data_IF_007243546273
#
_entry.id   IF_007243546273
#
_cell.length_a   1.000
_cell.length_b   1.000
_cell.length_c   1.000
_cell.angle_alpha   90.00
_cell.angle_beta   90.00
_cell.angle_gamma   90.00
#
_symmetry.space_group_name_H-M   'P 1'
#
loop_
_entity.id
_entity.type
_entity.pdbx_description
1 polymer ?
#
# COMPACT_ATOMS: atom_id res chain seq x y z
N UNK A 1 -8.23 27.27 39.39
CA UNK A 1 -7.62 26.52 38.23
C UNK A 1 -7.71 26.04 37.48
N UNK A 2 -8.19 26.91 35.97
CA UNK A 2 -9.58 27.05 34.99
C UNK A 2 -8.51 26.25 33.53
N UNK A 3 -9.10 25.44 32.89
CA UNK A 3 -8.53 24.79 31.53
C UNK A 3 -7.72 25.45 30.54
N UNK A 4 -6.45 24.91 30.42
CA UNK A 4 -6.41 25.55 28.96
C UNK A 4 -6.24 24.97 27.97
N UNK A 5 -6.60 25.27 26.48
CA UNK A 5 -6.24 25.26 25.31
C UNK A 5 -7.35 25.74 24.35
N UNK A 6 -7.27 26.94 23.80
CA UNK A 6 -7.79 27.88 22.32
C UNK A 6 -6.86 28.31 21.56
N UNK A 7 -6.58 27.41 20.90
CA UNK A 7 -5.77 27.46 19.59
C UNK A 7 -6.18 27.64 18.57
N UNK A 8 -6.51 28.72 17.83
CA UNK A 8 -6.61 29.34 16.95
C UNK A 8 -7.37 30.45 16.47
N UNK A 9 -6.61 31.78 16.74
CA UNK A 9 -7.18 32.64 16.27
C UNK A 9 -6.20 33.32 15.60
N UNK A 10 -5.43 32.96 14.46
CA UNK A 10 -4.34 33.08 13.77
C UNK A 10 -4.65 34.13 13.03
N UNK A 11 -4.74 35.52 12.86
CA UNK A 11 -3.91 37.11 12.49
C UNK A 11 -4.98 36.83 10.50
N UNK A 12 -5.73 38.01 10.82
CA UNK A 12 -6.66 39.01 9.81
C UNK A 12 -5.48 39.49 9.65
N UNK A 13 -4.44 39.26 8.59
CA UNK A 13 -3.65 40.54 8.00
C UNK A 13 -3.98 41.59 7.21
N UNK A 14 -4.68 42.96 7.62
CA UNK A 14 -5.04 44.39 6.92
C UNK A 14 -4.02 44.43 6.30
N UNK A 15 -3.71 43.92 4.80
CA UNK A 15 -2.99 44.41 4.35
C UNK A 15 -3.09 45.48 3.74
N UNK A 16 -2.04 46.89 4.33
CA UNK A 16 -1.93 47.86 4.00
C UNK A 16 -0.94 47.75 2.74
N UNK A 17 -0.84 48.48 1.36
CA UNK A 17 -0.65 48.47 0.49
C UNK A 17 1.13 48.82 -0.08
N UNK A 18 1.99 48.57 0.92
CA UNK A 18 3.43 48.47 0.46
C UNK A 18 3.65 48.58 -0.91
N UNK A 19 4.01 49.20 -2.33
CA UNK A 19 4.34 49.41 -3.50
C UNK A 19 5.96 49.01 -3.23
N UNK A 20 5.98 47.80 -3.80
CA UNK A 20 7.09 46.74 -3.94
C UNK A 20 7.11 47.09 -5.66
N UNK A 21 8.24 47.66 -5.60
CA UNK A 21 8.96 47.91 -6.77
C UNK A 21 9.78 46.74 -7.23
N UNK A 22 9.54 45.91 -8.32
CA UNK A 22 9.88 44.88 -8.89
C UNK A 22 11.45 45.10 -9.10
N UNK A 23 11.96 44.34 -8.22
CA UNK A 23 13.75 44.52 -8.70
C UNK A 23 13.51 43.35 -10.09
N UNK A 24 13.53 43.96 -10.88
CA UNK A 24 13.42 43.57 -12.31
C UNK A 24 15.34 42.66 -12.45
N UNK A 25 14.74 41.48 -11.87
CA UNK A 25 15.64 40.52 -12.40
C UNK A 25 15.82 40.91 -13.58
N UNK A 26 16.73 41.07 -14.26
CA UNK A 26 17.17 40.81 -15.16
C UNK A 26 17.72 39.60 -15.68
N UNK A 27 16.43 39.22 -16.58
CA UNK A 27 16.38 37.61 -16.98
C UNK A 27 17.69 37.78 -17.95
N UNK A 28 18.88 37.56 -17.94
CA UNK A 28 20.18 37.26 -18.41
C UNK A 28 19.33 36.28 -20.02
N UNK A 29 18.59 37.03 -20.78
CA UNK A 29 18.20 36.33 -22.02
C UNK A 29 19.44 35.65 -22.45
N UNK A 30 20.82 35.43 -22.12
CA UNK A 30 21.79 34.55 -22.61
C UNK A 30 21.90 33.86 -21.99
N UNK A 31 21.02 33.25 -21.07
CA UNK A 31 20.63 31.71 -20.38
C UNK A 31 19.64 30.76 -21.27
N UNK A 32 19.31 31.68 -22.27
CA UNK A 32 18.54 30.91 -23.15
C UNK A 32 19.28 29.62 -23.70
N UNK A 33 19.66 28.21 -23.26
CA UNK A 33 19.70 27.45 -24.06
C UNK A 33 19.34 27.14 -25.54
N UNK A 34 20.00 26.75 -26.45
CA UNK A 34 20.22 27.12 -28.26
C UNK A 34 18.69 26.09 -28.32
N UNK A 35 17.63 26.69 -28.78
CA UNK A 35 16.24 26.19 -29.40
C UNK A 35 17.26 25.01 -30.02
N UNK A 36 17.24 23.78 -29.81
CA UNK A 36 16.89 22.07 -30.54
C UNK A 36 16.80 22.24 -31.92
N UNK A 37 18.34 22.38 -32.85
CA UNK A 37 18.20 22.43 -34.09
C UNK A 37 17.06 21.88 -34.93
N UNK A 38 16.45 21.57 -35.72
CA UNK A 38 15.76 21.04 -36.61
C UNK A 38 16.24 19.45 -36.71
N UNK A 39 17.54 19.27 -37.06
CA UNK A 39 18.46 18.27 -37.02
C UNK A 39 18.39 17.59 -35.19
N UNK A 40 18.56 17.84 -34.50
CA UNK A 40 18.52 17.39 -33.05
C UNK A 40 16.91 16.62 -32.68
N UNK A 41 15.98 17.81 -33.21
CA UNK A 41 14.47 17.21 -33.31
C UNK A 41 14.50 15.99 -34.02
N UNK A 42 14.32 16.49 -35.29
CA UNK A 42 14.49 15.06 -36.15
C UNK A 42 14.89 14.04 -35.78
N UNK A 43 16.24 13.65 -34.99
CA UNK A 43 17.42 12.42 -34.72
C UNK A 43 16.61 12.23 -34.10
N UNK A 44 16.40 13.09 -32.59
CA UNK A 44 15.51 12.53 -31.39
C UNK A 44 14.08 12.15 -31.51
N UNK A 45 13.15 12.11 -32.95
CA UNK A 45 11.84 11.69 -33.28
C UNK A 45 12.47 10.43 -33.67
N UNK A 46 13.28 10.36 -34.22
CA UNK A 46 13.66 8.78 -35.16
C UNK A 46 14.44 8.12 -34.08
N UNK A 47 14.77 8.31 -33.14
CA UNK A 47 15.19 7.70 -31.69
C UNK A 47 14.01 7.29 -31.12
N UNK A 48 13.38 7.84 -31.04
CA UNK A 48 11.77 7.96 -30.72
C UNK A 48 11.28 6.48 -31.21
N UNK A 49 10.95 6.77 -32.48
CA UNK A 49 10.23 6.14 -33.53
C UNK A 49 10.92 4.08 -33.40
N UNK A 50 12.27 4.73 -33.54
CA UNK A 50 12.46 3.54 -33.65
C UNK A 50 13.12 2.36 -32.20
N UNK A 51 13.10 3.15 -30.67
CA UNK A 51 12.52 2.59 -29.70
C UNK A 51 11.14 2.17 -29.39
N UNK A 52 10.22 2.96 -29.62
CA UNK A 52 9.06 2.45 -29.76
C UNK A 52 8.75 1.21 -30.68
N UNK A 53 9.29 1.27 -31.92
CA UNK A 53 9.56 -0.22 -32.56
C UNK A 53 9.47 -1.44 -32.13
N UNK A 54 11.01 -0.90 -31.53
CA UNK A 54 11.74 -1.87 -30.66
C UNK A 54 10.96 -2.63 -29.76
N UNK A 55 10.17 -1.67 -28.56
CA UNK A 55 8.95 -2.35 -27.80
C UNK A 55 7.76 -2.63 -28.49
N UNK A 56 7.64 -2.80 -29.55
CA UNK A 56 6.43 -3.53 -29.81
C UNK A 56 5.48 -2.64 -31.14
N UNK A 57 5.78 -1.53 -31.07
CA UNK A 57 5.10 -0.14 -31.72
C UNK A 57 4.69 0.30 -30.53
N UNK A 58 3.92 1.43 -31.37
CA UNK A 58 3.14 2.77 -30.80
C UNK A 58 1.88 1.33 -30.05
N UNK A 59 1.25 1.12 -31.11
CA UNK A 59 -0.27 0.18 -30.50
C UNK A 59 0.24 -0.49 -29.31
N UNK A 60 1.44 -1.30 -29.45
CA UNK A 60 1.49 -2.20 -28.32
C UNK A 60 1.96 -1.25 -27.35
N UNK A 61 2.31 -0.40 -27.21
CA UNK A 61 3.05 0.32 -26.21
C UNK A 61 0.86 1.20 -25.22
N UNK A 62 0.52 1.43 -26.40
CA UNK A 62 -0.99 2.31 -25.98
C UNK A 62 -1.94 1.50 -25.58
N UNK A 63 -2.24 0.20 -26.24
CA UNK A 63 -3.16 -0.74 -26.03
C UNK A 63 -3.00 -1.82 -25.67
N UNK A 64 -2.58 -2.45 -24.65
CA UNK A 64 -2.66 -4.19 -24.32
C UNK A 64 -2.07 -4.36 -22.92
N UNK A 65 -2.06 -5.55 -22.43
CA UNK A 65 -1.32 -6.27 -21.73
C UNK A 65 0.02 -6.57 -21.91
N UNK A 66 1.06 -6.39 -21.00
CA UNK A 66 2.26 -6.96 -21.81
C UNK A 66 2.22 -8.27 -22.76
N UNK A 67 3.43 -8.80 -23.54
CA UNK A 67 3.59 -10.13 -23.95
C UNK A 67 3.45 -11.46 -22.57
N UNK A 68 4.03 -10.56 -21.63
CA UNK A 68 4.21 -11.83 -20.57
C UNK A 68 3.07 -11.78 -19.82
N UNK A 69 2.19 -10.87 -19.46
CA UNK A 69 0.72 -10.94 -18.74
C UNK A 69 -0.52 -11.78 -19.97
N UNK A 70 -0.24 -11.44 -20.72
CA UNK A 70 -1.15 -11.97 -21.98
C UNK A 70 -0.93 -13.54 -22.01
N UNK A 71 0.15 -14.42 -21.64
CA UNK A 71 0.33 -15.80 -21.84
C UNK A 71 -0.73 -16.22 -20.66
N UNK A 72 -0.87 -15.34 -19.65
CA UNK A 72 -1.82 -15.74 -18.83
C UNK A 72 -3.34 -15.91 -18.68
N UNK A 73 -3.91 -14.62 -19.84
CA UNK A 73 -4.94 -14.03 -19.71
C UNK A 73 -6.01 -14.78 -19.95
N UNK A 74 -5.68 -16.20 -20.27
CA UNK A 74 -6.72 -17.18 -20.75
C UNK A 74 -7.36 -17.79 -18.84
N UNK A 75 -6.82 -17.84 -18.19
CA UNK A 75 -7.19 -18.43 -17.16
C UNK A 75 -7.03 -17.21 -16.03
N UNK A 76 -7.85 -16.16 -15.32
CA UNK A 76 -8.04 -15.71 -13.92
C UNK A 76 -6.96 -15.93 -13.27
N UNK A 77 -7.48 -17.09 -12.63
CA UNK A 77 -6.11 -17.82 -11.83
C UNK A 77 -4.60 -17.66 -11.96
N UNK A 78 -4.65 -17.72 -13.07
CA UNK A 78 -3.01 -17.86 -13.37
C UNK A 78 -2.68 -16.34 -13.54
N UNK A 79 -3.46 -15.48 -14.40
CA UNK A 79 -3.18 -13.84 -14.14
C UNK A 79 -3.02 -13.73 -12.67
N UNK A 80 -3.75 -13.62 -11.66
CA UNK A 80 -4.18 -13.23 -10.59
C UNK A 80 -2.53 -13.96 -9.94
N UNK A 81 -1.53 -14.97 -9.89
CA UNK A 81 -0.76 -15.83 -9.48
C UNK A 81 0.63 -14.76 -10.44
N UNK A 82 0.61 -14.60 -11.71
CA UNK A 82 1.23 -13.70 -12.22
C UNK A 82 1.27 -12.03 -11.47
N UNK A 83 0.52 -11.62 -11.03
CA UNK A 83 0.83 -10.59 -10.26
C UNK A 83 1.06 -10.80 -9.08
N UNK A 84 0.52 -11.63 -8.29
CA UNK A 84 0.67 -12.47 -6.74
C UNK A 84 1.66 -13.83 -6.64
N UNK A 85 2.73 -13.75 -7.03
CA UNK A 85 3.71 -14.57 -7.03
C UNK A 85 3.71 -15.58 -6.15
N UNK A 86 3.75 -17.01 -6.46
CA UNK A 86 4.32 -17.76 -5.37
C UNK A 86 5.26 -17.24 -4.12
N UNK A 87 6.48 -16.94 -4.29
CA UNK A 87 7.20 -15.93 -3.44
C UNK A 87 6.68 -14.99 -2.26
N UNK A 88 5.98 -14.32 -2.71
CA UNK A 88 5.29 -13.22 -2.48
C UNK A 88 4.02 -13.69 -0.56
N UNK A 89 3.56 -14.68 -1.54
CA UNK A 89 2.49 -15.87 -0.52
C UNK A 89 3.45 -16.26 0.71
N UNK A 90 4.63 -16.86 0.17
CA UNK A 90 5.53 -17.39 1.26
C UNK A 90 6.34 -16.20 2.24
N UNK A 91 6.52 -14.98 2.07
CA UNK A 91 7.30 -13.98 2.16
C UNK A 91 6.25 -13.62 2.93
N UNK A 92 5.14 -13.55 2.98
CA UNK A 92 4.08 -13.01 3.63
C UNK A 92 3.34 -13.81 4.58
N UNK A 93 3.73 -14.99 4.11
CA UNK A 93 3.18 -16.19 5.68
C UNK A 93 4.54 -15.88 6.36
N UNK A 94 5.87 -16.18 5.83
CA UNK A 94 6.85 -16.14 7.17
C UNK A 94 6.62 -14.72 7.99
N UNK A 95 6.89 -13.44 7.32
CA UNK A 95 6.68 -12.31 8.09
C UNK A 95 4.98 -12.42 8.99
N UNK A 96 4.08 -12.85 8.83
CA UNK A 96 3.03 -13.21 9.27
C UNK A 96 2.90 -13.69 10.58
N UNK A 97 3.87 -14.43 10.82
CA UNK A 97 4.15 -15.71 12.02
C UNK A 97 5.65 -15.11 12.44
N UNK A 98 6.56 -14.60 11.87
CA UNK A 98 7.30 -14.11 13.16
C UNK A 98 6.50 -12.82 13.56
N UNK A 99 5.72 -11.53 13.01
CA UNK A 99 5.03 -10.93 13.79
C UNK A 99 4.06 -11.57 15.02
N UNK A 100 3.35 -12.80 14.40
CA UNK A 100 2.92 -13.26 15.36
C UNK A 100 3.38 -13.74 17.10
N UNK A 101 4.97 -14.33 16.78
CA UNK A 101 5.72 -14.71 17.82
C UNK A 101 5.83 -13.50 18.84
N UNK A 102 5.89 -12.29 17.98
CA UNK A 102 6.20 -10.63 18.47
C UNK A 102 5.74 -10.51 19.56
N UNK A 103 4.66 -10.40 18.92
CA UNK A 103 3.20 -10.30 19.64
C UNK A 103 2.83 -11.14 20.73
N UNK A 104 3.27 -12.43 20.78
CA UNK A 104 2.61 -13.62 22.14
C UNK A 104 2.30 -12.88 23.14
N UNK A 105 2.99 -11.64 23.49
CA UNK A 105 2.61 -11.12 25.41
C UNK A 105 2.10 -10.00 25.02
N UNK A 106 1.54 -9.83 23.95
CA UNK A 106 0.47 -8.32 23.85
C UNK A 106 -0.98 -9.71 24.01
N UNK A 107 -1.22 -10.40 23.14
CA UNK A 107 -1.88 -11.02 22.61
C UNK A 107 -2.81 -12.08 23.68
N UNK A 108 -1.46 -12.43 24.84
CA UNK A 108 -1.70 -12.82 26.18
C UNK A 108 -2.31 -11.86 26.97
N UNK A 109 -2.29 -10.90 27.06
CA UNK A 109 -2.96 -9.93 27.91
C UNK A 109 -4.52 -9.48 27.18
N UNK A 110 -4.74 -9.14 26.09
CA UNK A 110 -5.65 -8.84 25.60
C UNK A 110 -6.65 -10.22 25.40
N UNK A 111 -6.19 -11.70 25.75
CA UNK A 111 -6.87 -12.87 25.57
C UNK A 111 -7.44 -12.72 27.23
N UNK A 112 -6.28 -12.92 27.66
CA UNK A 112 -6.49 -13.21 29.24
C UNK A 112 -8.19 -11.77 29.56
N UNK A 113 -7.89 -10.56 29.53
CA UNK A 113 -8.73 -9.96 29.67
C UNK A 113 -10.75 -10.47 28.55
N UNK A 114 -10.12 -10.50 27.74
CA UNK A 114 -11.60 -11.16 26.87
C UNK A 114 -12.19 -12.38 27.56
N UNK A 115 -11.04 -13.33 28.17
CA UNK A 115 -11.89 -14.26 28.80
C UNK A 115 -12.41 -14.18 30.26
N UNK A 116 -11.97 -13.06 31.28
CA UNK A 116 -12.33 -12.64 32.23
C UNK A 116 -13.62 -12.46 32.47
N UNK A 117 -13.52 -11.21 31.05
CA UNK A 117 -15.01 -10.82 30.50
C UNK A 117 -16.24 -11.88 29.96
N UNK A 118 -15.92 -13.07 29.54
CA UNK A 118 -16.28 -14.17 29.10
C UNK A 118 -16.75 -14.78 30.69
N UNK A 119 -16.38 -15.16 31.19
CA UNK A 119 -16.06 -15.79 32.68
C UNK A 119 -17.26 -14.99 33.34
N UNK A 120 -17.02 -13.93 33.61
CA UNK A 120 -17.95 -13.12 34.49
C UNK A 120 -19.74 -13.15 34.14
N UNK A 121 -19.50 -12.96 32.80
CA UNK A 121 -21.00 -13.24 32.08
C UNK A 121 -21.66 -14.78 32.37
N UNK A 122 -20.22 -15.79 32.23
CA UNK A 122 -20.93 -17.12 32.07
C UNK A 122 -19.65 -17.55 33.24
N UNK A 123 -20.78 -18.17 34.51
CA UNK A 123 -19.58 -18.77 35.38
C UNK A 123 -18.97 -20.00 35.07
N UNK A 124 -20.02 -20.95 34.34
CA UNK A 124 -19.96 -22.09 33.83
C UNK A 124 -18.20 -22.46 33.57
N UNK A 125 -17.26 -21.09 32.98
CA UNK A 125 -16.41 -21.80 31.98
C UNK A 125 -15.27 -21.87 32.57
N UNK A 126 -14.60 -23.13 32.22
CA UNK A 126 -13.25 -23.03 33.18
C UNK A 126 -12.65 -21.82 33.78
N UNK A 127 -11.88 -21.78 34.85
CA UNK A 127 -10.35 -20.72 35.06
C UNK A 127 -9.32 -21.12 33.87
N UNK A 128 -8.66 -20.05 32.84
CA UNK A 128 -7.98 -20.23 32.17
C UNK A 128 -6.73 -18.99 32.71
N UNK A 129 -5.46 -19.64 33.15
CA UNK A 129 -4.41 -18.84 33.30
C UNK A 129 -3.60 -18.59 31.98
N UNK A 130 -2.28 -16.78 32.58
CA UNK A 130 -1.84 -16.32 31.82
C UNK A 130 -1.47 -17.60 31.15
N UNK A 131 -0.68 -18.19 31.60
CA UNK A 131 0.41 -19.60 30.97
C UNK A 131 -0.64 -20.42 30.49
N UNK A 132 -1.58 -20.82 30.45
CA UNK A 132 -2.39 -21.81 29.29
C UNK A 132 -2.54 -21.14 28.40
N UNK A 133 -2.47 -19.95 28.33
CA UNK A 133 -3.43 -18.88 26.99
C UNK A 133 -1.96 -18.81 26.43
N UNK A 134 -0.69 -18.52 26.84
CA UNK A 134 0.66 -18.38 26.25
C UNK A 134 1.03 -19.55 26.01
N UNK A 135 0.64 -20.91 26.47
CA UNK A 135 0.73 -22.12 26.01
C UNK A 135 0.43 -22.33 24.75
N UNK A 136 -0.73 -22.05 24.52
CA UNK A 136 -1.74 -22.48 23.18
C UNK A 136 -1.36 -21.45 22.20
N UNK A 137 -1.11 -20.20 22.57
CA UNK A 137 -0.54 -19.05 21.30
C UNK A 137 0.57 -19.67 20.95
N UNK A 138 1.70 -19.99 21.65
CA UNK A 138 2.99 -20.56 20.93
C UNK A 138 2.69 -21.98 20.51
N UNK A 139 2.12 -22.41 20.76
CA UNK A 139 1.87 -23.85 20.31
C UNK A 139 1.07 -23.85 18.95
N UNK A 140 0.40 -22.62 18.84
CA UNK A 140 -0.68 -22.09 17.47
C UNK A 140 0.19 -22.85 16.41
N UNK A 141 -0.44 -23.69 15.71
CA UNK A 141 0.12 -23.79 14.01
C UNK A 141 0.67 -22.59 13.05
N UNK A 142 1.54 -22.62 12.67
CA UNK A 142 2.25 -21.74 11.67
C UNK A 142 1.28 -21.38 10.15
N UNK A 143 1.18 -20.43 9.83
CA UNK A 143 0.85 -19.97 8.83
C UNK A 143 1.00 -20.58 7.94
N UNK A 144 0.50 -21.25 6.67
CA UNK A 144 0.71 -21.49 5.50
C UNK A 144 -0.02 -20.66 4.40
N UNK A 145 1.71 -21.08 3.60
CA UNK A 145 1.83 -19.66 2.15
C UNK A 145 0.08 -19.73 1.63
N UNK A 146 -0.61 -20.91 1.20
CA UNK A 146 -1.34 -21.26 0.89
C UNK A 146 -2.81 -20.90 1.33
N UNK A 147 -2.74 -20.58 3.29
CA UNK A 147 -3.61 -20.74 4.03
C UNK A 147 -3.97 -18.61 3.97
N UNK A 148 -2.51 -18.08 3.57
CA UNK A 148 -3.02 -16.88 3.42
C UNK A 148 -3.97 -16.27 2.15
N UNK A 149 -3.49 -17.32 0.92
CA UNK A 149 -4.80 -17.05 -0.31
C UNK A 149 -5.85 -17.18 -0.20
N UNK A 150 -6.01 -18.12 0.92
CA UNK A 150 -7.69 -18.32 1.83
C UNK A 150 -8.22 -17.25 2.47
N UNK A 151 -7.33 -16.28 3.24
CA UNK A 151 -7.62 -15.31 3.87
C UNK A 151 -8.04 -14.38 2.84
N UNK A 152 -7.30 -14.03 1.55
CA UNK A 152 -7.33 -13.00 1.14
C UNK A 152 -8.51 -13.19 -0.31
N UNK A 153 -9.65 -14.41 -0.41
CA UNK A 153 -10.27 -14.39 -1.36
C UNK A 153 -11.75 -14.02 -0.33
N UNK A 154 -12.02 -13.78 0.95
CA UNK A 154 -13.36 -13.05 1.45
C UNK A 154 -12.85 -11.34 0.77
N UNK A 155 -11.11 -10.98 1.03
CA UNK A 155 -11.42 -9.52 0.43
C UNK A 155 -11.53 -9.18 -0.79
N UNK A 156 -11.31 -9.83 -2.10
CA UNK A 156 -11.84 -10.22 -3.56
C UNK A 156 -13.47 -10.08 -3.27
N UNK A 157 -13.83 -10.95 -2.48
CA UNK A 157 -15.22 -11.10 -2.42
C UNK A 157 -15.90 -10.23 -2.38
N UNK A 158 -15.35 -9.31 -1.03
CA UNK A 158 -15.69 -8.07 -0.92
C UNK A 158 -15.94 -6.91 -1.48
N UNK A 159 -14.78 -7.12 -2.37
CA UNK A 159 -14.81 -5.43 -3.76
C UNK A 159 -15.54 -6.08 -4.29
N UNK A 160 -15.77 -7.38 -5.10
CA UNK A 160 -16.79 -7.68 -6.25
C UNK A 160 -18.48 -7.11 -5.46
N UNK A 161 -18.41 -7.96 -4.34
CA UNK A 161 -19.83 -7.92 -3.83
C UNK A 161 -19.91 -6.82 -2.46
N UNK A 162 -19.81 -5.40 -2.47
CA UNK A 162 -20.21 -4.90 -0.95
C UNK A 162 -21.01 -5.21 0.26
N UNK A 163 -20.97 -5.63 1.05
CA UNK A 163 -22.26 -5.22 2.16
C UNK A 163 -23.23 -4.27 2.25
N UNK A 164 -24.39 -5.05 1.59
CA UNK A 164 -25.49 -3.90 1.82
C UNK A 164 -25.43 -3.61 3.73
N UNK A 165 -24.71 -2.63 3.83
CA UNK A 165 -25.13 -1.95 5.35
C UNK A 165 -26.50 -1.91 5.47
#
# INVERSE_FOLDING_TARGET
>A
MDSGDEAALDDIDTGEEGEIIPDVLEVDNDTYAPDATELEIAHEIRFAEQFLEKIGGEQAVLAGASPDALRYGDSPIALFFHFMPVPLWQHIAVCSNEYRKEMVSQRVEEAHKRYKKKRRANPSLPTKTRRDIKHDLETEKAILPHEVCRFFSPLIARAIMPNRE
#
